data_IF_043806294531
#
_entry.id   IF_043806294531
#
_cell.length_a   1.000
_cell.length_b   1.000
_cell.length_c   1.000
_cell.angle_alpha   90.00
_cell.angle_beta   90.00
_cell.angle_gamma   90.00
#
_symmetry.space_group_name_H-M   'P 1'
#
loop_
_entity.id
_entity.type
_entity.pdbx_description
1 polymer ?
#
# COMPACT_ATOMS: atom_id res chain seq x y z
N UNK A 1 -13.18 -4.29 2.82
CA UNK A 1 -13.34 -4.19 1.34
C UNK A 1 -13.95 -2.86 0.57
N UNK A 2 -14.29 -1.99 1.49
CA UNK A 2 -14.65 -1.14 0.85
C UNK A 2 -13.33 -0.56 -0.08
N UNK A 3 -12.16 -0.21 0.46
CA UNK A 3 -10.81 0.52 -0.31
C UNK A 3 -10.55 -0.55 -1.59
N UNK A 4 -10.56 -2.15 -1.40
CA UNK A 4 -10.31 -2.91 -2.50
C UNK A 4 -11.28 -2.84 -3.69
N UNK A 5 -12.86 -2.54 -3.39
CA UNK A 5 -13.50 -2.55 -4.84
C UNK A 5 -12.91 -1.25 -5.38
N UNK A 6 -12.62 -0.37 -5.31
CA UNK A 6 -12.09 0.77 -5.75
C UNK A 6 -11.00 0.53 -6.68
N UNK A 7 -10.23 -0.73 -6.89
CA UNK A 7 -9.16 -1.26 -7.65
C UNK A 7 -9.45 -0.88 -9.00
N UNK A 8 -10.87 -0.87 -9.41
CA UNK A 8 -11.76 -1.09 -10.53
C UNK A 8 -11.74 0.44 -11.34
N UNK A 9 -11.60 1.41 -10.44
CA UNK A 9 -11.22 2.74 -10.45
C UNK A 9 -9.60 2.79 -11.20
N UNK A 10 -8.65 1.85 -11.00
CA UNK A 10 -6.99 2.68 -10.96
C UNK A 10 -6.64 1.86 -12.27
N UNK A 11 -6.03 2.40 -13.15
CA UNK A 11 -5.16 2.33 -14.49
C UNK A 11 -4.01 1.42 -13.36
N UNK A 12 -3.85 -0.13 -14.10
CA UNK A 12 -2.67 -0.74 -13.26
C UNK A 12 -1.55 -0.48 -13.97
N UNK A 13 -1.68 -0.38 -15.68
CA UNK A 13 -0.41 0.05 -16.32
C UNK A 13 0.46 0.86 -15.98
N UNK A 14 -0.67 2.31 -14.88
CA UNK A 14 -0.13 3.29 -14.99
C UNK A 14 0.61 4.07 -13.49
N UNK A 15 -0.02 2.81 -12.23
CA UNK A 15 -0.47 2.98 -10.84
C UNK A 15 -0.19 1.67 -9.86
N UNK A 16 0.70 1.28 -9.13
CA UNK A 16 0.49 -0.08 -8.01
C UNK A 16 -0.10 0.54 -7.45
N UNK A 17 -0.65 -0.66 -6.49
CA UNK A 17 -1.57 -1.01 -5.63
C UNK A 17 -0.95 -1.98 -4.83
N UNK A 18 -0.53 -1.67 -3.79
CA UNK A 18 -0.61 -2.24 -2.15
C UNK A 18 -2.03 -2.46 -1.52
N UNK A 19 -2.20 -4.03 -1.29
CA UNK A 19 -3.15 -4.15 -0.40
C UNK A 19 -3.29 -4.83 0.36
N UNK A 20 -3.67 -4.49 1.94
CA UNK A 20 -3.62 -5.74 2.95
C UNK A 20 -4.63 -5.80 3.65
N UNK A 21 -4.98 -6.16 4.80
CA UNK A 21 -5.84 -6.49 5.25
C UNK A 21 -6.31 -4.95 6.27
N UNK A 22 -7.65 -4.58 6.83
CA UNK A 22 -7.41 -3.35 7.23
C UNK A 22 -7.15 -3.64 8.73
N UNK A 23 -6.33 -1.83 9.23
CA UNK A 23 -5.50 -2.32 10.27
C UNK A 23 -6.39 -2.09 11.51
N UNK A 24 -7.89 -2.14 11.88
CA UNK A 24 -8.79 -2.47 12.76
C UNK A 24 -8.66 -3.66 13.66
N UNK A 25 -8.52 -3.73 14.86
CA UNK A 25 -8.25 -4.92 15.62
C UNK A 25 -9.05 -6.05 15.47
N UNK A 26 -9.88 -6.37 14.57
CA UNK A 26 -10.77 -7.20 13.80
C UNK A 26 -10.18 -7.62 12.80
N UNK A 27 -9.38 -7.14 12.43
CA UNK A 27 -8.68 -7.57 10.89
C UNK A 27 -7.13 -7.51 11.10
N UNK A 28 -6.74 -6.76 11.76
CA UNK A 28 -5.09 -6.54 11.64
C UNK A 28 -4.05 -7.88 11.27
N UNK A 29 -4.54 -8.50 12.33
CA UNK A 29 -3.82 -9.88 12.54
C UNK A 29 -4.35 -10.68 11.11
N UNK A 30 -4.83 -10.51 10.74
CA UNK A 30 -5.19 -11.22 8.91
C UNK A 30 -4.44 -10.80 8.08
N UNK A 31 -3.27 -10.06 7.94
CA UNK A 31 -2.54 -9.78 7.23
C UNK A 31 -2.37 -8.40 6.99
N UNK A 32 -2.61 -7.27 7.89
CA UNK A 32 -2.32 -5.84 8.18
C UNK A 32 -1.21 -5.32 8.64
N UNK A 33 -0.77 -6.25 10.01
CA UNK A 33 0.90 -6.45 10.75
C UNK A 33 1.74 -7.33 10.01
N UNK A 34 2.99 -6.89 9.49
CA UNK A 34 3.78 -7.07 8.80
C UNK A 34 3.57 -6.89 7.43
N UNK A 35 2.86 -6.53 6.89
CA UNK A 35 2.70 -5.96 5.21
C UNK A 35 3.68 -5.20 4.18
N UNK A 36 4.58 -4.51 5.31
CA UNK A 36 5.59 -4.02 4.24
C UNK A 36 5.63 -2.78 3.91
N UNK A 37 4.04 -1.79 3.86
CA UNK A 37 3.73 -1.28 2.92
C UNK A 37 4.92 -0.04 2.73
N UNK A 38 5.09 0.80 3.61
CA UNK A 38 5.56 2.06 3.92
C UNK A 38 7.07 1.98 3.24
N UNK A 39 8.04 0.35 3.09
CA UNK A 39 8.91 0.18 2.83
C UNK A 39 8.75 -0.45 0.99
N UNK A 40 7.90 -0.87 0.88
CA UNK A 40 7.34 -1.18 -0.17
C UNK A 40 6.81 0.01 -1.29
N UNK A 41 5.99 1.03 -0.54
CA UNK A 41 5.75 2.08 -1.13
C UNK A 41 7.16 2.94 -1.97
N UNK A 42 8.09 3.41 -0.86
CA UNK A 42 9.03 3.68 -0.98
C UNK A 42 10.30 3.21 -2.08
N UNK A 43 10.43 1.63 -2.30
CA UNK A 43 10.95 0.66 -3.56
C UNK A 43 10.02 1.01 -4.60
N UNK A 44 9.23 1.05 -4.69
CA UNK A 44 8.27 1.65 -5.68
C UNK A 44 8.25 3.18 -6.56
N UNK A 45 8.73 3.82 -5.46
CA UNK A 45 9.19 5.37 -6.12
C UNK A 45 10.54 5.57 -6.30
N UNK A 46 11.32 4.35 -5.12
CA UNK A 46 12.87 4.36 -6.29
C UNK A 46 12.78 3.93 -7.38
N UNK A 47 12.42 2.70 -7.34
CA UNK A 47 12.58 2.48 -8.53
C UNK A 47 11.84 3.21 -9.98
N UNK A 48 10.59 4.02 -9.70
CA UNK A 48 10.49 5.11 -10.81
C UNK A 48 11.37 6.34 -10.46
N UNK A 49 12.42 6.19 -9.73
CA UNK A 49 13.31 7.45 -10.11
C UNK A 49 12.67 8.55 -9.20
N UNK A 50 11.60 8.42 -8.70
CA UNK A 50 10.88 9.84 -7.40
C UNK A 50 11.67 9.57 -5.57
N UNK A 51 11.33 10.86 -5.36
CA UNK A 51 11.53 10.98 -3.88
C UNK A 51 11.03 10.04 -2.84
N UNK A 52 11.67 8.99 -2.12
CA UNK A 52 11.17 8.53 -1.32
C UNK A 52 10.31 9.22 0.05
N UNK A 53 9.21 8.43 0.56
CA UNK A 53 8.64 9.60 1.77
C UNK A 53 9.69 9.44 3.17
N UNK A 54 9.87 10.38 3.97
CA UNK A 54 10.14 10.04 5.27
C UNK A 54 8.95 9.99 6.21
N UNK A 55 8.80 8.67 6.61
CA UNK A 55 7.34 8.31 7.40
C UNK A 55 7.51 8.59 8.59
N UNK A 56 8.78 9.44 9.09
CA UNK A 56 9.13 9.57 10.48
C UNK A 56 7.95 10.89 11.09
N UNK A 57 7.52 10.35 12.19
CA UNK A 57 6.41 11.43 12.68
C UNK A 57 7.11 12.51 13.70
#
# INVERSE_FOLDING_TARGET
NNARSKKRLINTEKHYILESAHPSPLSASRGFFGCGHFEKANDILKELGKKEIDWKM
#
